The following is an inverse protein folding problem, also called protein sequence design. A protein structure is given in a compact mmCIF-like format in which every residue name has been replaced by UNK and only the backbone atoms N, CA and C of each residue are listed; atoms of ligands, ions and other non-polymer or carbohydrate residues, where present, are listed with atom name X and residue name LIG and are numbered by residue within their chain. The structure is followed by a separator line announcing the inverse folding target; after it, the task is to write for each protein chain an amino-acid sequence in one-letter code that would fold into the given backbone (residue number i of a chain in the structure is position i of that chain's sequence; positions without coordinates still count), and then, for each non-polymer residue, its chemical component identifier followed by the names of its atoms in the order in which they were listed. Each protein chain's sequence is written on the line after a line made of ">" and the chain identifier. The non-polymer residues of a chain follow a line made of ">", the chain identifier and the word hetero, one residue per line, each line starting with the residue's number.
data_IF_841843719918
#
_entry.id   IF_841843719918
#
_cell.length_a   1.000
_cell.length_b   1.000
_cell.length_c   1.000
_cell.angle_alpha   90.00
_cell.angle_beta   90.00
_cell.angle_gamma   90.00
#
_symmetry.space_group_name_H-M   'P 1'
#
loop_
_entity.id
_entity.type
_entity.pdbx_description
1 polymer ?
#
# COMPACT_ATOMS: atom_id res chain seq x y z
N UNK A 1 -32.13 -3.51 20.00
CA UNK A 1 -31.19 -3.67 20.71
C UNK A 1 -30.34 -2.09 20.73
N UNK A 2 -30.15 -1.28 21.72
CA UNK A 2 -29.38 0.01 20.97
C UNK A 2 -27.74 -0.42 20.91
N UNK A 3 -27.19 -0.56 19.80
CA UNK A 3 -26.19 -0.77 19.92
C UNK A 3 -25.30 0.22 20.90
N UNK A 4 -24.96 -0.55 21.66
CA UNK A 4 -23.82 0.53 22.31
C UNK A 4 -22.39 1.07 21.97
N UNK A 5 -22.41 2.23 21.32
CA UNK A 5 -21.82 2.56 20.63
C UNK A 5 -20.19 2.61 21.00
N UNK A 6 -18.98 1.94 20.68
CA UNK A 6 -17.92 1.63 21.43
C UNK A 6 -17.03 3.08 21.48
N UNK A 7 -17.03 3.86 22.66
CA UNK A 7 -16.89 5.20 22.88
C UNK A 7 -15.42 4.97 21.84
N UNK A 8 -15.03 6.88 21.34
CA UNK A 8 -14.12 6.91 20.45
C UNK A 8 -12.73 7.07 21.46
N UNK A 9 -11.94 6.55 21.02
CA UNK A 9 -10.55 6.48 21.73
C UNK A 9 -10.04 7.70 22.11
N UNK A 10 -10.05 8.58 21.12
CA UNK A 10 -9.63 10.17 20.54
C UNK A 10 -10.42 10.98 21.71
N UNK A 11 -11.82 10.81 22.26
CA UNK A 11 -12.37 11.38 23.21
C UNK A 11 -13.02 10.80 24.28
N UNK A 12 -11.84 10.30 25.04
CA UNK A 12 -11.57 9.63 26.37
C UNK A 12 -10.88 10.52 27.36
N UNK A 13 -11.13 11.02 28.41
CA UNK A 13 -10.83 11.59 29.13
C UNK A 13 -9.00 11.62 29.40
N UNK A 14 -8.56 10.79 29.23
CA UNK A 14 -6.88 10.20 29.46
C UNK A 14 -6.33 10.36 27.91
N UNK A 15 -7.03 10.60 26.71
CA UNK A 15 -6.38 11.01 25.02
C UNK A 15 -5.56 12.13 25.46
N UNK A 16 -5.66 13.23 26.31
CA UNK A 16 -4.69 14.33 26.39
C UNK A 16 -3.46 13.96 26.92
N UNK A 17 -3.50 12.86 28.12
CA UNK A 17 -2.03 12.39 27.64
C UNK A 17 -1.31 12.06 27.07
N UNK A 18 -1.57 11.38 25.96
CA UNK A 18 -1.08 10.82 25.03
C UNK A 18 -0.11 12.03 24.16
N UNK A 19 -0.10 13.28 24.29
CA UNK A 19 0.17 14.59 23.67
C UNK A 19 1.78 14.82 24.11
N UNK A 20 2.40 15.00 22.54
CA UNK A 20 3.70 15.38 23.02
C UNK A 20 4.32 15.86 23.96
N UNK A 21 5.64 15.01 24.77
CA UNK A 21 6.21 15.93 25.69
C UNK A 21 7.40 16.34 25.45
N UNK A 22 7.61 17.45 25.16
CA UNK A 22 8.70 18.06 24.87
C UNK A 22 10.55 18.23 25.76
N UNK A 23 10.19 17.57 27.04
CA UNK A 23 10.75 17.69 28.01
C UNK A 23 11.76 19.38 28.12
N UNK A 24 11.15 20.41 27.84
CA UNK A 24 11.75 21.66 27.76
C UNK A 24 12.84 21.95 26.74
N UNK A 25 13.20 20.98 25.95
CA UNK A 25 13.80 20.86 24.81
C UNK A 25 12.85 21.55 23.50
N UNK A 26 13.07 22.47 22.93
CA UNK A 26 12.28 23.11 21.61
C UNK A 26 13.50 22.78 20.10
N UNK A 27 12.80 21.93 19.18
CA UNK A 27 13.70 21.65 18.41
C UNK A 27 12.74 21.59 16.79
N UNK A 28 13.79 21.80 16.03
CA UNK A 28 12.65 21.87 14.47
C UNK A 28 11.13 20.38 15.13
N UNK A 29 11.36 19.20 14.92
CA UNK A 29 10.56 18.08 14.99
C UNK A 29 9.86 18.08 16.25
N UNK A 30 9.86 19.01 17.21
CA UNK A 30 9.32 19.14 18.59
C UNK A 30 7.96 20.16 17.89
N UNK A 31 8.45 21.23 17.21
CA UNK A 31 7.56 22.30 17.19
C UNK A 31 6.80 21.65 15.63
N UNK A 32 7.40 20.96 14.99
CA UNK A 32 6.16 20.22 14.25
C UNK A 32 5.11 19.22 14.30
N UNK A 33 5.74 18.85 15.36
CA UNK A 33 5.04 17.56 15.76
C UNK A 33 3.53 18.44 16.46
N UNK A 34 3.87 19.31 17.58
CA UNK A 34 3.22 19.90 17.96
C UNK A 34 1.84 20.79 17.41
N UNK A 35 2.58 21.27 16.64
CA UNK A 35 1.77 22.21 15.07
C UNK A 35 0.27 21.02 14.68
N UNK A 36 1.06 19.94 14.49
CA UNK A 36 0.19 18.99 13.60
C UNK A 36 -1.24 18.39 14.79
N UNK A 37 -0.50 17.73 15.96
CA UNK A 37 -1.07 17.88 17.33
C UNK A 37 -2.48 18.59 17.63
N UNK A 38 -2.14 19.87 17.44
CA UNK A 38 -3.01 21.29 17.87
C UNK A 38 -4.08 21.07 16.54
N UNK A 39 -3.49 20.95 15.25
CA UNK A 39 -4.74 20.84 14.03
C UNK A 39 -5.33 19.63 14.42
N UNK A 40 -4.85 18.91 14.70
CA UNK A 40 -5.91 17.20 15.35
C UNK A 40 -6.41 17.47 15.35
N UNK A 41 -6.26 17.68 17.06
CA UNK A 41 -7.24 18.08 18.77
C UNK A 41 -8.40 19.29 18.16
N UNK A 42 -7.91 20.49 17.54
CA UNK A 42 -9.02 20.62 16.33
C UNK A 42 -10.11 20.77 15.89
N UNK A 43 -9.64 19.37 14.95
CA UNK A 43 -10.26 18.20 14.49
C UNK A 43 -11.36 17.45 15.05
N UNK A 44 -10.90 16.75 16.52
CA UNK A 44 -11.51 16.11 17.38
C UNK A 44 -12.35 16.60 17.97
N UNK A 45 -12.15 18.15 18.48
CA UNK A 45 -13.46 18.88 19.15
C UNK A 45 -14.42 19.70 18.61
N UNK A 46 -14.18 19.49 17.34
CA UNK A 46 -15.09 20.42 16.17
C UNK A 46 -16.07 18.75 16.11
N UNK A 47 -15.50 17.63 15.56
CA UNK A 47 -16.35 16.48 15.38
C UNK A 47 -17.27 16.50 16.68
N UNK A 48 -17.12 16.56 18.19
CA UNK A 48 -17.43 16.26 19.40
C UNK A 48 -18.57 17.17 19.79
N UNK A 49 -18.48 18.56 19.24
CA UNK A 49 -19.03 19.41 19.46
C UNK A 49 -20.10 19.37 18.55
N UNK A 50 -19.84 18.87 17.17
CA UNK A 50 -21.10 18.71 16.06
C UNK A 50 -22.16 17.57 16.52
N UNK A 51 -23.21 18.00 16.98
CA UNK A 51 -24.36 16.89 18.00
C UNK A 51 -24.68 16.23 16.88
N UNK A 52 -24.54 16.53 15.21
CA UNK A 52 -25.52 15.92 14.52
C UNK A 52 -24.66 15.00 13.79
N UNK A 53 -23.30 14.67 14.11
CA UNK A 53 -21.85 13.49 13.37
C UNK A 53 -21.95 12.32 14.56
N UNK A 54 -23.12 11.94 15.11
CA UNK A 54 -22.74 10.93 16.30
C UNK A 54 -22.20 9.52 15.98
N UNK A 55 -21.74 9.56 14.92
CA UNK A 55 -20.81 8.76 14.51
C UNK A 55 -19.78 8.97 13.11
N UNK A 56 -18.89 8.66 12.95
CA UNK A 56 -17.91 9.22 11.56
C UNK A 56 -18.60 7.97 10.42
N UNK A 57 -18.13 8.86 9.64
CA UNK A 57 -19.21 8.59 8.23
C UNK A 57 -17.67 8.63 7.09
N UNK A 58 -17.54 7.28 6.56
CA UNK A 58 -16.96 7.39 5.08
C UNK A 58 -17.90 8.11 4.09
N UNK A 59 -17.35 9.38 3.54
CA UNK A 59 -17.91 10.07 2.47
C UNK A 59 -18.06 9.65 1.30
N UNK A 60 -18.58 8.02 0.83
CA UNK A 60 -18.35 6.80 -0.08
C UNK A 60 -18.98 7.47 -1.25
N UNK A 61 -20.03 8.52 -1.32
CA UNK A 61 -20.85 8.77 -2.69
C UNK A 61 -19.61 10.50 -2.96
N UNK A 62 -19.04 11.11 -2.29
CA UNK A 62 -17.96 11.74 -2.93
C UNK A 62 -16.95 11.50 -3.15
N UNK A 63 -16.53 10.53 -2.48
CA UNK A 63 -15.34 9.58 -2.92
C UNK A 63 -15.23 8.91 -4.19
N UNK A 64 -16.25 8.25 -4.60
CA UNK A 64 -16.71 7.75 -6.10
C UNK A 64 -16.57 9.00 -6.94
N UNK A 65 -17.32 10.06 -6.73
CA UNK A 65 -17.87 10.90 -7.65
C UNK A 65 -16.14 11.49 -8.33
N UNK A 66 -15.80 11.45 -6.91
CA UNK A 66 -13.62 12.34 -7.20
C UNK A 66 -13.21 11.29 -8.41
N UNK A 67 -12.88 9.79 -7.83
CA UNK A 67 -12.52 8.75 -8.20
C UNK A 67 -13.16 8.90 -9.69
N UNK A 68 -14.30 8.61 -10.07
CA UNK A 68 -15.40 8.29 -11.60
C UNK A 68 -14.66 9.61 -12.65
N UNK A 69 -14.47 10.95 -12.07
CA UNK A 69 -14.05 12.31 -12.99
C UNK A 69 -13.17 11.66 -13.50
N UNK A 70 -11.98 11.32 -12.28
CA UNK A 70 -10.56 11.14 -12.33
C UNK A 70 -9.97 10.12 -13.34
N UNK A 71 -10.75 9.12 -13.52
CA UNK A 71 -10.54 7.84 -14.44
C UNK A 71 -10.47 8.34 -15.58
N UNK A 72 -11.42 9.42 -16.33
CA UNK A 72 -11.59 9.69 -17.58
C UNK A 72 -11.22 11.43 -17.72
N UNK A 73 -11.04 12.08 -16.84
CA UNK A 73 -10.33 12.93 -17.17
C UNK A 73 -9.63 14.20 -15.83
N UNK A 74 -8.42 14.51 -15.89
CA UNK A 74 -7.43 15.06 -14.88
C UNK A 74 -7.55 16.66 -15.60
N UNK A 75 -6.90 17.44 -14.50
CA UNK A 75 -6.50 18.56 -15.01
C UNK A 75 -5.01 18.93 -14.91
N UNK A 76 -3.84 19.99 -15.68
CA UNK A 76 -2.69 19.77 -15.96
C UNK A 76 -2.33 20.12 -14.31
N UNK A 77 -2.82 20.49 -13.38
CA UNK A 77 -2.11 20.29 -11.93
C UNK A 77 -1.34 18.65 -11.68
N UNK A 78 -1.67 17.50 -12.60
CA UNK A 78 -1.55 15.96 -12.51
C UNK A 78 -0.33 16.23 -13.90
N UNK A 79 0.01 17.26 -14.35
CA UNK A 79 1.37 17.42 -15.07
C UNK A 79 2.82 16.37 -15.13
N UNK A 80 2.45 16.72 -13.41
CA UNK A 80 4.16 15.72 -12.64
C UNK A 80 3.61 14.82 -12.61
N UNK A 81 2.46 13.59 -13.04
CA UNK A 81 2.72 12.41 -12.90
C UNK A 81 2.25 11.63 -14.35
N UNK A 82 2.17 12.51 -15.61
CA UNK A 82 2.26 12.15 -17.01
C UNK A 82 3.02 11.11 -16.69
N UNK A 83 4.41 10.93 -16.42
CA UNK A 83 5.42 9.43 -16.39
C UNK A 83 4.53 8.40 -15.13
N UNK A 84 3.29 8.43 -14.86
CA UNK A 84 2.80 7.95 -13.56
C UNK A 84 1.71 7.22 -13.90
N UNK A 85 1.17 7.73 -14.76
CA UNK A 85 -0.27 7.65 -15.38
C UNK A 85 -0.88 6.06 -14.92
N UNK A 86 -0.21 4.54 -15.45
CA UNK A 86 -0.53 3.22 -15.36
C UNK A 86 -0.49 3.59 -13.44
N UNK A 87 -0.10 4.72 -12.57
CA UNK A 87 -0.39 4.90 -11.07
C UNK A 87 -1.80 5.34 -10.68
N UNK A 88 -2.11 6.23 -11.57
CA UNK A 88 -3.44 6.82 -11.53
C UNK A 88 -4.21 5.95 -11.81
N UNK A 89 -4.29 4.75 -12.58
CA UNK A 89 -5.69 3.85 -13.03
C UNK A 89 -5.44 2.72 -11.38
N UNK A 90 -4.33 2.60 -11.49
CA UNK A 90 -4.15 1.45 -10.49
C UNK A 90 -4.80 2.16 -9.01
N UNK A 91 -4.51 3.61 -8.41
CA UNK A 91 -4.75 4.25 -7.29
C UNK A 91 -6.39 4.34 -7.58
N UNK A 92 -7.00 4.70 -8.54
CA UNK A 92 -8.36 5.31 -9.23
C UNK A 92 -9.10 3.66 -8.93
N UNK A 93 -8.75 2.89 -9.96
CA UNK A 93 -9.34 1.47 -9.52
C UNK A 93 -9.55 0.52 -8.10
N UNK A 94 -8.10 0.83 -7.50
CA UNK A 94 -7.82 0.30 -6.17
C UNK A 94 -9.08 0.74 -5.11
N UNK A 95 -9.07 2.19 -5.17
CA UNK A 95 -9.74 2.98 -4.48
C UNK A 95 -11.36 2.89 -5.12
N UNK A 96 -11.91 2.22 -6.09
CA UNK A 96 -13.31 2.14 -6.48
C UNK A 96 -13.62 0.75 -5.90
N UNK A 97 -12.67 -0.43 -6.40
CA UNK A 97 -12.88 -1.68 -5.69
C UNK A 97 -13.05 -1.98 -4.20
N UNK A 98 -12.42 -1.06 -3.39
CA UNK A 98 -12.49 -1.04 -2.37
C UNK A 98 -13.64 -0.50 -1.75
N UNK A 99 -14.65 0.51 -2.42
CA UNK A 99 -15.53 0.52 -2.41
C UNK A 99 -16.94 0.42 -2.76
N UNK A 100 -15.96 -1.41 -3.78
CA UNK A 100 -17.02 -2.14 -4.20
C UNK A 100 -18.19 -1.28 -5.42
N UNK A 101 -17.39 -0.53 -5.53
CA UNK A 101 -17.73 0.33 -6.98
C UNK A 101 -17.93 -0.38 -8.39
N UNK A 102 -18.89 -0.56 -9.11
CA UNK A 102 -18.38 -1.74 -10.39
C UNK A 102 -17.97 -0.89 -11.48
N UNK A 103 -16.93 -0.82 -12.26
CA UNK A 103 -16.99 -0.45 -13.64
C UNK A 103 -17.63 -0.44 -15.14
N UNK A 104 -17.89 -0.29 -15.98
CA UNK A 104 -18.78 -0.23 -17.00
C UNK A 104 -17.96 -1.18 -17.71
N UNK A 105 -17.88 -2.33 -18.25
CA UNK A 105 -17.41 -2.55 -19.85
C UNK A 105 -16.41 -2.03 -20.60
N UNK A 106 -17.15 -0.88 -20.86
CA UNK A 106 -16.30 0.10 -21.94
C UNK A 106 -15.33 0.71 -20.86
N UNK A 107 -15.83 1.24 -19.84
CA UNK A 107 -14.22 1.88 -19.01
C UNK A 107 -13.49 0.92 -18.73
N UNK A 108 -13.78 -0.43 -18.63
CA UNK A 108 -12.98 -1.09 -18.41
C UNK A 108 -11.88 -1.46 -19.71
N UNK A 109 -12.67 -1.65 -20.68
CA UNK A 109 -11.72 -2.03 -22.09
C UNK A 109 -10.95 -0.51 -22.26
N UNK A 110 -11.56 0.62 -21.62
CA UNK A 110 -10.19 1.92 -22.46
C UNK A 110 -9.59 1.93 -21.27
N UNK A 111 -9.26 1.40 -20.19
CA UNK A 111 -7.75 1.30 -19.62
C UNK A 111 -7.29 0.27 -19.87
N UNK A 112 -7.77 -1.07 -20.32
CA UNK A 112 -7.33 -2.13 -21.14
C UNK A 112 -5.98 -1.78 -22.34
N UNK A 113 -6.96 -0.93 -22.87
CA UNK A 113 -6.58 -0.43 -24.18
C UNK A 113 -5.22 1.06 -24.05
N UNK A 114 -5.80 1.88 -22.80
CA UNK A 114 -4.61 2.19 -22.33
C UNK A 114 -3.43 1.93 -22.04
N UNK A 115 -3.46 0.62 -20.88
CA UNK A 115 -2.52 0.28 -20.71
C UNK A 115 -1.41 -0.29 -21.52
N UNK A 116 -1.87 -0.79 -22.86
CA UNK A 116 -1.56 -2.01 -23.92
C UNK A 116 -1.01 -0.93 -24.47
N UNK A 117 -1.28 0.91 -24.11
CA UNK A 117 -0.28 1.55 -25.49
C UNK A 117 0.91 1.88 -24.36
N UNK A 118 0.99 1.73 -22.96
CA UNK A 118 1.73 2.07 -22.07
C UNK A 118 2.71 1.04 -21.73
N UNK A 119 2.43 -0.65 -22.43
CA UNK A 119 3.56 -1.60 -22.31
C UNK A 119 4.51 -1.20 -23.62
N UNK A 120 6.05 -1.24 -23.33
CA UNK A 120 6.80 -1.43 -23.81
C UNK A 120 7.50 -2.54 -24.91
N UNK A 121 7.43 -2.27 -26.00
CA UNK A 121 8.02 -3.06 -26.66
C UNK A 121 8.77 -3.93 -26.43
N UNK A 122 9.65 -4.03 -25.32
CA UNK A 122 11.04 -4.50 -24.81
C UNK A 122 10.49 -4.99 -23.39
N UNK A 123 9.38 -5.31 -23.07
CA UNK A 123 8.87 -5.68 -21.93
C UNK A 123 8.81 -4.77 -20.58
N UNK A 124 7.75 -4.72 -19.68
CA UNK A 124 7.56 -3.90 -18.90
C UNK A 124 6.73 -2.97 -19.37
N UNK A 125 5.73 -2.17 -18.32
CA UNK A 125 5.22 -0.57 -18.73
C UNK A 125 6.16 0.30 -18.25
N UNK A 126 5.61 1.42 -18.85
CA UNK A 126 6.05 2.85 -18.80
C UNK A 126 5.19 3.62 -17.94
N UNK A 127 5.85 4.54 -17.62
CA UNK A 127 4.71 6.22 -17.04
C UNK A 127 3.32 6.37 -18.15
N UNK A 128 3.89 6.37 -19.29
CA UNK A 128 2.83 6.90 -20.59
C UNK A 128 2.77 6.61 -21.65
N UNK A 129 1.82 6.09 -22.63
CA UNK A 129 2.50 5.50 -24.08
C UNK A 129 4.32 6.16 -24.61
N UNK A 130 4.55 5.63 -25.11
CA UNK A 130 5.81 5.67 -25.47
C UNK A 130 6.99 5.97 -24.89
N UNK A 131 6.75 5.95 -23.06
CA UNK A 131 8.25 6.23 -22.53
C UNK A 131 8.73 4.99 -22.12
N UNK A 132 9.81 5.20 -21.48
CA UNK A 132 10.47 4.13 -20.89
C UNK A 132 10.34 3.29 -20.02
N UNK A 133 9.87 1.90 -19.92
CA UNK A 133 9.67 1.05 -19.50
C UNK A 133 10.35 1.10 -18.00
N UNK A 134 9.40 1.60 -16.69
CA UNK A 134 10.14 1.02 -15.27
C UNK A 134 9.04 0.69 -14.54
N UNK A 135 9.74 -0.24 -13.66
CA UNK A 135 9.46 -1.28 -12.80
C UNK A 135 7.92 -0.86 -11.89
N UNK A 136 8.11 0.29 -11.09
CA UNK A 136 7.19 1.24 -10.67
C UNK A 136 5.85 1.32 -11.50
N UNK A 137 5.40 1.87 -13.11
CA UNK A 137 4.27 1.45 -13.83
C UNK A 137 3.84 0.36 -13.96
N UNK A 138 5.20 -0.70 -14.17
CA UNK A 138 4.86 -2.19 -14.21
C UNK A 138 3.75 -2.58 -13.44
N UNK A 139 4.69 -2.60 -11.82
CA UNK A 139 3.54 -2.62 -10.58
C UNK A 139 2.40 -2.33 -10.88
N UNK A 140 2.10 -0.76 -11.04
CA UNK A 140 1.14 -0.49 -11.16
C UNK A 140 -0.13 -0.85 -12.25
N UNK A 141 0.57 -1.00 -13.50
CA UNK A 141 -0.48 -1.46 -14.74
C UNK A 141 -0.53 -2.61 -14.77
N UNK A 142 0.15 -4.04 -14.21
CA UNK A 142 -0.30 -5.45 -13.78
C UNK A 142 -1.47 -5.13 -12.24
N UNK A 143 -1.20 -4.84 -11.61
CA UNK A 143 -2.43 -4.64 -10.67
C UNK A 143 -3.79 -4.10 -11.04
N UNK A 144 -3.66 -3.07 -12.11
CA UNK A 144 -5.29 -2.73 -12.69
C UNK A 144 -5.21 -3.19 -13.23
N UNK A 145 -4.87 -4.12 -14.07
CA UNK A 145 -5.30 -5.18 -15.49
C UNK A 145 -5.54 -6.22 -14.30
N UNK A 146 -5.42 -6.77 -13.45
CA UNK A 146 -5.79 -7.90 -12.24
C UNK A 146 -6.87 -7.23 -11.12
N UNK A 147 -7.25 -6.16 -10.98
CA UNK A 147 -8.36 -5.34 -10.80
C UNK A 147 -9.45 -5.73 -11.42
N UNK A 148 -9.07 -5.21 -12.86
CA UNK A 148 -10.27 -5.65 -13.90
C UNK A 148 -10.53 -6.67 -14.15
N UNK A 149 -9.33 -7.51 -13.67
CA UNK A 149 -9.68 -9.10 -14.14
C UNK A 149 -10.81 -10.11 -14.84
N UNK A 150 -10.67 -9.55 -15.94
CA UNK A 150 -11.37 -10.23 -17.20
C UNK A 150 -10.07 -10.80 -18.08
N UNK A 151 -10.49 -11.39 -19.39
CA UNK A 151 -9.61 -12.24 -19.89
C UNK A 151 -8.93 -11.44 -20.60
N UNK A 152 -9.08 -9.96 -21.37
CA UNK A 152 -8.74 -8.85 -22.28
C UNK A 152 -7.82 -8.46 -21.61
N UNK A 153 -7.95 -8.14 -20.18
CA UNK A 153 -7.10 -7.46 -19.30
C UNK A 153 -5.80 -7.89 -19.01
N UNK A 154 -6.06 -9.41 -18.57
CA UNK A 154 -4.75 -10.47 -18.65
C UNK A 154 -3.84 -10.37 -19.98
N UNK A 155 -4.68 -10.18 -21.16
CA UNK A 155 -4.14 -10.89 -22.58
C UNK A 155 -3.36 -9.87 -23.24
N UNK A 156 -3.17 -8.36 -22.18
CA UNK A 156 -2.46 -6.98 -22.23
C UNK A 156 -1.23 -7.66 -22.00
N UNK A 157 -0.82 -8.60 -21.29
CA UNK A 157 0.55 -8.67 -20.23
C UNK A 157 1.03 -9.27 -20.78
N UNK A 158 2.35 -8.84 -22.00
CA UNK A 158 2.92 -9.93 -22.85
C UNK A 158 4.08 -10.08 -21.86
N UNK A 159 3.63 -11.69 -21.29
CA UNK A 159 4.88 -12.45 -20.07
C UNK A 159 6.37 -13.41 -20.50
N UNK A 160 6.60 -13.08 -21.39
CA UNK A 160 7.88 -13.11 -21.86
C UNK A 160 8.82 -12.34 -22.34
N UNK A 161 8.43 -11.09 -22.51
CA UNK A 161 9.16 -9.44 -22.86
C UNK A 161 9.20 -9.16 -21.37
N UNK A 162 7.48 -9.12 -20.32
CA UNK A 162 7.69 -9.05 -18.54
C UNK A 162 9.10 -9.47 -18.71
N UNK A 163 9.26 -10.85 -18.44
CA UNK A 163 10.47 -12.02 -18.11
C UNK A 163 11.77 -11.18 -18.57
N UNK A 164 11.82 -11.07 -19.63
CA UNK A 164 12.96 -10.72 -20.20
C UNK A 164 13.49 -9.36 -19.55
N UNK A 165 12.71 -8.51 -19.70
CA UNK A 165 12.49 -7.49 -18.78
C UNK A 165 12.97 -7.25 -17.59
N UNK A 166 12.37 -8.08 -16.62
CA UNK A 166 13.13 -8.32 -15.18
C UNK A 166 14.43 -8.68 -15.25
N UNK A 167 14.68 -9.51 -16.61
CA UNK A 167 16.42 -10.04 -16.33
C UNK A 167 16.73 -8.76 -16.63
N UNK A 168 16.59 -8.00 -17.45
CA UNK A 168 17.46 -6.86 -17.70
C UNK A 168 17.89 -6.02 -16.77
N UNK A 169 16.82 -5.88 -15.52
CA UNK A 169 16.90 -4.97 -13.99
C UNK A 169 17.58 -5.23 -13.04
N UNK A 170 17.55 -7.35 -13.16
CA UNK A 170 18.88 -7.65 -11.83
C UNK A 170 20.06 -7.21 -12.26
N UNK A 171 20.64 -7.28 -10.88
CA UNK A 171 21.39 -6.45 -10.49
C UNK A 171 22.32 -8.39 -10.10
N UNK A 172 23.98 -8.14 -10.12
CA UNK A 172 24.57 -8.79 -9.36
C UNK A 172 24.61 -9.46 -8.10
N UNK A 173 24.40 -8.27 -7.65
CA UNK A 173 24.28 -8.24 -5.64
C UNK A 173 22.87 -8.99 -5.42
N UNK A 174 22.13 -9.22 -6.53
CA UNK A 174 20.51 -9.74 -5.99
C UNK A 174 19.74 -8.74 -5.78
N UNK A 175 20.29 -7.25 -6.31
CA UNK A 175 19.14 -6.06 -6.10
C UNK A 175 18.65 -5.58 -7.78
N UNK A 176 17.40 -5.00 -7.76
CA UNK A 176 17.23 -4.40 -9.09
C UNK A 176 17.31 -2.63 -9.66
N UNK A 177 17.34 -2.49 -11.38
CA UNK A 177 17.60 -1.23 -11.20
C UNK A 177 16.08 -1.03 -11.99
N UNK A 178 15.38 0.57 -11.28
CA UNK A 178 13.86 0.93 -11.33
C UNK A 178 13.32 0.63 -13.12
N UNK A 179 14.97 0.91 -13.52
CA UNK A 179 14.85 1.02 -15.04
C UNK A 179 15.91 1.17 -15.72
N UNK A 180 16.06 0.76 -17.19
CA UNK A 180 17.28 1.08 -17.46
C UNK A 180 18.19 2.24 -17.05
N UNK A 181 19.25 2.12 -16.58
CA UNK A 181 20.01 3.32 -16.35
C UNK A 181 19.94 4.19 -15.20
N UNK A 182 18.44 3.52 -14.47
CA UNK A 182 17.83 3.92 -13.13
C UNK A 182 18.30 3.83 -12.02
N UNK A 183 18.12 4.01 -11.18
CA UNK A 183 18.22 4.13 -9.38
C UNK A 183 17.86 2.22 -9.17
N UNK A 184 18.62 2.09 -7.74
CA UNK A 184 18.47 0.58 -7.00
C UNK A 184 18.31 0.96 -5.79
N UNK A 185 16.79 0.44 -5.40
CA UNK A 185 16.05 0.48 -4.17
C UNK A 185 15.23 -0.44 -4.33
N UNK A 186 14.92 -0.75 -2.49
CA UNK A 186 13.86 -1.58 -2.45
C UNK A 186 12.68 -1.89 -3.10
N UNK A 187 12.20 -1.08 -3.49
CA UNK A 187 11.16 -0.72 -4.12
C UNK A 187 10.96 -1.42 -5.42
N UNK A 188 12.64 -1.34 -6.48
CA UNK A 188 12.69 -2.26 -7.03
C UNK A 188 12.24 -4.02 -7.65
N UNK A 189 13.06 -4.50 -6.21
CA UNK A 189 12.71 -6.07 -5.56
C UNK A 189 11.30 -6.17 -5.54
N UNK A 190 10.49 -5.60 -4.99
CA UNK A 190 9.18 -5.83 -4.65
C UNK A 190 8.39 -5.52 -6.15
N UNK A 191 8.46 -5.15 -6.79
CA UNK A 191 7.69 -4.24 -7.79
C UNK A 191 7.77 -5.57 -9.02
N UNK A 192 9.65 -5.94 -8.90
CA UNK A 192 9.76 -7.67 -9.82
C UNK A 192 9.08 -8.42 -9.23
N UNK A 193 9.24 -9.00 -7.87
CA UNK A 193 8.75 -9.88 -7.25
C UNK A 193 7.40 -10.03 -7.24
N UNK A 194 6.57 -8.80 -7.29
CA UNK A 194 4.87 -8.67 -6.94
C UNK A 194 4.70 -9.06 -8.49
N UNK A 195 5.01 -8.56 -9.83
CA UNK A 195 4.37 -8.78 -10.82
C UNK A 195 5.05 -10.32 -11.36
N UNK A 196 6.22 -10.48 -11.18
CA UNK A 196 6.35 -12.27 -11.30
C UNK A 196 5.88 -12.94 -10.49
N UNK A 197 5.04 -12.88 -9.75
CA UNK A 197 4.67 -13.92 -8.98
C UNK A 197 3.10 -14.26 -9.56
N UNK A 198 2.50 -12.91 -9.16
CA UNK A 198 0.90 -12.61 -10.34
C UNK A 198 0.75 -13.01 -11.35
N UNK A 199 1.98 -12.79 -12.06
CA UNK A 199 1.79 -13.17 -13.82
C UNK A 199 2.47 -14.57 -13.93
N UNK A 200 2.62 -15.02 -12.78
CA UNK A 200 3.55 -16.78 -13.37
C UNK A 200 4.48 -16.59 -14.01
N UNK A 201 5.59 -15.62 -13.70
CA UNK A 201 6.99 -15.96 -14.55
C UNK A 201 8.16 -15.59 -13.47
N UNK A 202 7.69 -16.14 -11.88
CA UNK A 202 8.94 -15.77 -11.32
C UNK A 202 9.52 -16.99 -10.96
N UNK A 203 10.92 -16.81 -11.56
CA UNK A 203 11.97 -18.16 -11.20
C UNK A 203 13.20 -17.91 -10.36
N UNK A 204 13.71 -19.18 -9.60
CA UNK A 204 14.93 -19.03 -9.08
C UNK A 204 16.11 -18.22 -9.31
N UNK A 205 16.31 -18.33 -10.79
CA UNK A 205 17.47 -17.36 -10.92
C UNK A 205 17.44 -15.98 -11.17
N UNK A 206 15.75 -15.71 -11.69
CA UNK A 206 15.35 -14.06 -12.06
C UNK A 206 15.77 -13.90 -10.51
N UNK A 207 15.72 -14.44 -8.72
CA UNK A 207 15.58 -13.77 -7.53
C UNK A 207 16.61 -14.30 -6.63
N UNK A 208 17.43 -15.17 -7.45
CA UNK A 208 18.76 -15.10 -6.96
C UNK A 208 19.80 -14.03 -6.27
N UNK A 209 19.90 -14.06 -4.92
CA UNK A 209 20.34 -13.64 -4.14
C UNK A 209 19.36 -12.11 -3.32
N UNK A 210 18.50 -11.80 -4.13
CA UNK A 210 17.50 -11.06 -4.11
C UNK A 210 17.42 -11.16 -2.29
N UNK A 211 16.65 -12.22 -1.76
CA UNK A 211 16.83 -12.31 -0.28
C UNK A 211 17.75 -11.83 0.78
N UNK A 212 19.23 -12.36 0.32
CA UNK A 212 20.36 -11.78 1.02
C UNK A 212 20.18 -10.07 1.03
N UNK A 213 19.95 -9.75 0.05
CA UNK A 213 19.88 -7.96 -0.48
C UNK A 213 19.03 -7.20 0.46
N UNK A 214 17.77 -8.00 0.44
CA UNK A 214 16.95 -7.22 1.11
C UNK A 214 17.15 -7.75 2.74
N UNK A 215 17.69 -8.40 3.06
CA UNK A 215 18.12 -8.64 4.35
C UNK A 215 19.45 -7.58 4.69
N UNK A 216 20.06 -7.28 3.88
CA UNK A 216 21.06 -5.96 3.86
C UNK A 216 20.45 -4.79 4.35
N UNK A 217 19.21 -4.34 3.82
CA UNK A 217 18.69 -3.23 3.88
C UNK A 217 17.32 -3.13 5.41
N UNK A 218 17.80 -4.11 6.10
CA UNK A 218 17.39 -4.38 7.72
C UNK A 218 18.31 -3.60 8.60
N UNK A 219 18.06 -2.52 9.01
CA UNK A 219 18.88 -1.51 9.71
C UNK A 219 18.47 -1.72 11.46
N UNK A 220 19.50 -1.06 12.12
CA UNK A 220 19.58 -1.20 14.26
C UNK A 220 18.41 -0.52 14.63
N UNK A 221 17.23 -0.30 13.38
CA UNK A 221 15.92 -0.08 14.17
C UNK A 221 15.00 -0.36 14.20
N UNK A 222 14.93 -1.76 13.75
CA UNK A 222 14.56 -3.13 13.01
C UNK A 222 13.64 -3.13 11.51
N UNK A 223 13.30 -1.34 11.30
CA UNK A 223 12.62 -1.46 9.63
C UNK A 223 13.86 -1.75 8.56
N UNK A 224 13.17 -1.41 7.48
CA UNK A 224 14.08 -1.45 6.17
C UNK A 224 14.32 -0.05 6.03
N UNK A 225 15.45 0.07 5.36
CA UNK A 225 16.01 1.40 4.40
C UNK A 225 15.70 0.72 2.76
N UNK A 226 15.36 1.97 2.17
CA UNK A 226 15.71 2.08 0.79
C UNK A 226 17.27 1.42 -0.23
N UNK A 227 18.25 1.14 0.29
CA UNK A 227 19.37 0.45 0.66
C UNK A 227 20.27 -0.05 1.34
N UNK A 228 20.93 -0.75 1.62
CA UNK A 228 22.20 -1.00 2.83
C UNK A 228 22.50 0.02 3.65
N UNK A 229 22.20 0.31 4.76
CA UNK A 229 22.84 1.30 5.51
C UNK A 229 21.97 2.75 5.99
N UNK A 230 20.78 2.83 5.09
CA UNK A 230 19.95 3.76 5.59
C UNK A 230 18.39 3.51 6.42
N UNK A 231 18.36 4.95 6.75
CA UNK A 231 16.99 4.96 7.73
C UNK A 231 15.93 4.04 7.36
N UNK A 232 14.85 3.20 8.57
CA UNK A 232 14.22 2.60 8.35
C UNK A 232 12.71 3.38 7.87
N UNK A 233 12.26 3.07 7.09
CA UNK A 233 11.17 4.13 6.16
C UNK A 233 10.22 2.92 6.02
N UNK A 234 8.43 3.36 6.51
CA UNK A 234 7.27 2.31 6.24
C UNK A 234 7.03 2.05 4.77
N UNK A 235 7.49 2.58 3.84
CA UNK A 235 6.94 2.17 2.19
C UNK A 235 8.39 1.09 2.07
N UNK A 236 9.70 1.09 2.33
CA UNK A 236 10.50 0.48 2.24
C UNK A 236 10.86 -0.76 3.05
N UNK A 237 10.32 -0.72 4.42
CA UNK A 237 10.03 -1.88 5.00
C UNK A 237 8.52 -2.72 4.60
N UNK A 238 7.67 -2.00 3.86
CA UNK A 238 6.66 -2.70 3.08
C UNK A 238 7.19 -3.56 2.10
N UNK A 239 7.81 -2.62 1.02
CA UNK A 239 8.40 -3.81 -0.18
C UNK A 239 9.21 -4.75 0.45
N UNK A 240 10.40 -4.50 0.97
CA UNK A 240 11.14 -5.39 1.56
C UNK A 240 10.19 -7.14 1.97
N UNK A 241 9.55 -6.57 3.24
CA UNK A 241 8.96 -7.56 4.26
C UNK A 241 7.93 -8.27 3.15
N UNK A 242 7.30 -7.38 2.25
CA UNK A 242 5.80 -8.31 1.23
C UNK A 242 6.61 -8.53 0.08
N UNK A 243 7.86 -8.71 -0.44
CA UNK A 243 8.77 -9.55 -1.38
C UNK A 243 9.70 -10.60 -0.65
N UNK A 244 10.06 -10.59 0.50
CA UNK A 244 10.31 -11.69 1.37
C UNK A 244 9.12 -13.00 1.61
N UNK A 245 8.11 -12.11 1.55
CA UNK A 245 7.22 -13.13 2.21
C UNK A 245 6.28 -14.05 0.73
N UNK A 246 6.77 -13.31 0.00
CA UNK A 246 6.27 -13.16 -1.90
C UNK A 246 7.66 -15.01 -2.01
N UNK A 247 8.66 -14.69 -1.79
CA UNK A 247 9.79 -15.84 -1.76
C UNK A 247 9.84 -16.72 -0.47
N UNK A 248 9.09 -17.17 0.37
CA UNK A 248 9.30 -17.73 1.22
C UNK A 248 10.26 -17.38 2.13
N UNK A 249 10.75 -16.00 2.15
CA UNK A 249 12.42 -16.12 2.94
C UNK A 249 12.34 -15.20 3.79
N UNK A 250 10.76 -14.83 4.29
CA UNK A 250 10.80 -13.53 5.68
C UNK A 250 11.55 -14.19 6.71
N UNK A 251 11.74 -15.79 7.16
CA UNK A 251 12.68 -15.88 7.93
C UNK A 251 13.90 -15.60 8.20
N UNK A 252 14.40 -15.11 7.12
CA UNK A 252 16.03 -14.33 7.34
C UNK A 252 16.14 -12.99 7.78
N UNK A 253 14.68 -12.45 7.72
CA UNK A 253 14.79 -11.24 8.63
C UNK A 253 14.56 -11.25 10.22
N UNK A 254 15.23 -9.97 11.05
CA UNK A 254 14.34 -10.11 12.17
C UNK A 254 13.28 -9.34 12.46
N UNK A 255 12.25 -10.67 12.78
CA UNK A 255 10.94 -9.70 12.83
C UNK A 255 10.57 -9.73 13.75
N UNK A 256 11.69 -10.11 15.27
CA UNK A 256 10.80 -9.65 16.12
C UNK A 256 11.19 -7.77 16.37
N UNK A 257 12.21 -7.69 16.00
CA UNK A 257 12.70 -6.32 15.84
C UNK A 257 12.18 -5.37 14.65
N UNK A 258 11.28 -5.69 13.75
CA UNK A 258 10.83 -5.48 12.80
C UNK A 258 9.09 -5.02 13.59
N UNK A 259 8.52 -6.73 14.17
CA UNK A 259 7.11 -6.12 14.97
C UNK A 259 7.38 -5.33 16.03
N UNK A 260 8.49 -4.91 16.88
CA UNK A 260 8.67 -3.87 17.38
C UNK A 260 8.76 -2.48 16.81
N UNK A 261 9.52 -2.37 15.35
CA UNK A 261 9.89 -1.42 14.98
C UNK A 261 8.27 -0.60 14.45
N UNK A 262 7.68 -1.70 13.79
CA UNK A 262 6.35 -0.93 13.24
C UNK A 262 5.13 -0.78 14.12
N UNK A 263 5.18 -1.16 15.30
CA UNK A 263 3.96 -0.96 16.41
C UNK A 263 4.27 0.45 17.08
N UNK A 264 5.94 0.70 16.53
CA UNK A 264 6.45 2.19 17.14
C UNK A 264 6.16 2.98 16.26
N UNK A 265 5.12 2.60 15.23
CA UNK A 265 4.94 3.72 14.26
C UNK A 265 3.19 4.86 14.16
N UNK A 266 2.86 3.73 15.02
CA UNK A 266 1.28 4.11 15.14
C UNK A 266 1.74 5.40 16.42
N UNK A 267 0.90 6.43 15.76
CA UNK A 267 1.12 7.68 16.76
C UNK A 267 0.31 7.81 17.75
N UNK A 268 0.60 7.79 19.01
CA UNK A 268 0.06 7.67 20.10
C UNK A 268 -1.58 8.76 20.13
N UNK A 269 -0.85 9.77 19.90
CA UNK A 269 -2.30 10.71 19.86
C UNK A 269 -3.12 10.89 18.65
N UNK A 270 -2.39 11.36 17.96
CA UNK A 270 -2.89 10.90 15.95
C UNK A 270 -3.75 9.69 16.00
N UNK A 271 -3.62 8.74 16.13
CA UNK A 271 -3.83 7.57 16.13
C UNK A 271 -3.85 6.49 14.50
N UNK A 272 -3.23 7.78 13.80
CA UNK A 272 -2.42 7.28 12.11
C UNK A 272 -1.13 7.00 12.51
N UNK A 273 -0.39 6.87 11.18
CA UNK A 273 0.96 6.07 11.39
C UNK A 273 2.12 7.13 10.60
N UNK A 274 3.03 7.20 11.08
CA UNK A 274 4.18 7.80 10.76
C UNK A 274 5.11 7.21 10.03
N UNK A 275 6.16 7.74 8.90
CA UNK A 275 6.56 6.75 7.88
C UNK A 275 8.26 6.21 8.40
N UNK A 276 8.60 7.37 9.20
CA UNK A 276 10.05 7.11 9.58
C UNK A 276 10.00 7.78 11.41
N UNK A 277 10.69 7.10 12.64
CA UNK A 277 10.90 7.79 13.66
C UNK A 277 10.95 9.30 13.89
N UNK A 278 10.22 10.10 14.16
CA UNK A 278 10.38 11.74 14.98
C UNK A 278 9.64 12.23 13.59
N UNK A 279 9.34 11.79 12.92
CA UNK A 279 8.15 12.15 11.63
C UNK A 279 6.94 12.41 11.78
N UNK A 280 6.22 13.40 11.34
CA UNK A 280 4.77 13.34 11.35
C UNK A 280 3.77 12.13 10.95
N UNK A 281 2.68 12.25 11.45
CA UNK A 281 1.75 11.26 11.16
C UNK A 281 1.29 11.43 9.59
N UNK A 282 1.01 10.60 8.58
CA UNK A 282 0.39 10.85 7.54
C UNK A 282 -0.32 9.70 6.88
N UNK A 283 -1.51 10.08 5.87
CA UNK A 283 -2.61 8.92 5.93
C UNK A 283 -2.13 8.07 4.65
N UNK A 284 -0.98 8.32 3.81
CA UNK A 284 -0.94 7.08 2.99
C UNK A 284 0.05 5.73 3.71
N UNK A 285 0.97 6.22 5.39
CA UNK A 285 1.21 5.14 6.27
C UNK A 285 0.09 4.15 6.75
N UNK A 286 -1.24 4.62 7.06
CA UNK A 286 -1.96 3.48 6.81
C UNK A 286 -2.60 2.50 6.25
N UNK A 287 -1.63 2.33 5.25
CA UNK A 287 -1.23 1.48 4.59
C UNK A 287 0.09 0.51 4.50
N UNK A 288 0.85 1.17 3.99
CA UNK A 288 2.42 0.97 4.26
C UNK A 288 3.00 0.80 5.43
N UNK A 289 2.08 0.94 6.69
CA UNK A 289 2.61 0.44 7.96
C UNK A 289 1.99 -0.50 8.44
N UNK A 290 0.75 -0.05 8.72
CA UNK A 290 -0.58 -1.13 9.00
C UNK A 290 -0.38 -2.41 7.87
N UNK A 291 -0.20 -2.69 6.92
CA UNK A 291 0.05 -3.32 6.13
C UNK A 291 0.88 -4.52 6.08
N UNK A 292 1.77 -4.07 6.81
CA UNK A 292 3.18 -5.17 7.64
C UNK A 292 2.30 -6.06 8.46
N UNK A 293 1.17 -5.70 9.53
CA UNK A 293 1.10 -6.05 10.62
C UNK A 293 0.19 -7.82 10.58
N UNK A 294 -0.97 -7.65 8.87
CA UNK A 294 -0.84 -8.82 8.36
C UNK A 294 -0.05 -9.72 8.18
N UNK A 295 1.07 -9.27 7.48
CA UNK A 295 2.22 -10.19 6.97
C UNK A 295 2.69 -11.12 8.24
N UNK A 296 3.21 -10.14 9.11
CA UNK A 296 3.89 -10.20 10.51
C UNK A 296 3.40 -11.75 10.77
N UNK A 297 1.71 -11.14 11.28
CA UNK A 297 0.90 -12.11 12.09
C UNK A 297 0.85 -13.27 10.93
N UNK A 298 0.81 -13.33 9.61
CA UNK A 298 0.76 -14.52 8.61
C UNK A 298 2.03 -15.44 9.00
N UNK A 299 3.04 -14.54 8.59
CA UNK A 299 4.68 -15.54 9.22
C UNK A 299 4.14 -16.04 10.81
N UNK A 300 4.34 -15.33 11.69
CA UNK A 300 4.42 -15.32 13.11
C UNK A 300 3.40 -16.73 13.30
N UNK A 301 2.41 -16.55 12.95
CA UNK A 301 1.07 -18.12 12.86
C UNK A 301 1.67 -18.95 11.92
N UNK A 302 2.53 -19.15 11.01
CA UNK A 302 2.94 -20.05 10.59
C UNK A 302 4.19 -20.84 11.37
N UNK A 303 4.69 -19.64 12.26
CA UNK A 303 5.52 -20.58 12.69
C UNK A 303 5.18 -21.07 13.92
N UNK A 304 3.85 -21.19 14.33
CA UNK A 304 3.51 -21.84 15.78
C UNK A 304 3.25 -21.01 17.13
N UNK A 305 3.42 -19.46 16.69
CA UNK A 305 2.77 -18.44 17.89
C UNK A 305 1.75 -18.46 18.39
N UNK A 306 1.67 -18.76 19.23
CA UNK A 306 0.15 -19.61 20.23
C UNK A 306 -0.01 -18.22 20.90
N UNK A 307 0.34 -16.94 20.83
CA UNK A 307 0.34 -15.67 21.93
C UNK A 307 -0.17 -14.89 20.78
N UNK A 308 -0.45 -15.15 19.57
CA UNK A 308 -0.97 -14.34 18.25
C UNK A 308 -2.24 -14.16 18.89
N UNK A 309 -3.33 -12.78 18.68
CA UNK A 309 -4.61 -12.65 18.57
C UNK A 309 -5.26 -13.94 17.64
N UNK A 310 -6.08 -14.00 17.82
CA UNK A 310 -7.49 -14.51 16.63
C UNK A 310 -8.31 -13.62 16.55
N UNK A 311 -8.60 -12.17 16.79
CA UNK A 311 -9.28 -11.26 16.49
C UNK A 311 -9.11 -10.11 15.97
N UNK A 312 -7.76 -9.50 16.42
CA UNK A 312 -6.79 -8.54 16.10
C UNK A 312 -5.82 -8.09 15.76
N UNK A 313 -5.14 -7.22 14.70
CA UNK A 313 -3.69 -7.04 14.02
C UNK A 313 -2.85 -6.36 15.64
N UNK A 314 -1.82 -6.68 15.64
CA UNK A 314 -0.88 -5.75 16.49
C UNK A 314 -0.57 -4.54 16.56
N UNK A 315 -1.68 -3.89 16.30
CA UNK A 315 -2.16 -2.47 16.27
C UNK A 315 -3.39 -1.99 16.52
N UNK A 316 -3.41 -0.47 17.35
CA UNK A 316 -4.77 -0.06 17.48
C UNK A 316 -5.83 0.36 16.28
N UNK A 317 -6.05 -0.72 15.90
CA UNK A 317 -7.48 -0.87 14.72
C UNK A 317 -8.39 0.23 14.98
N UNK A 318 -9.27 0.67 15.94
CA UNK A 318 -9.76 1.80 16.21
C UNK A 318 -9.39 2.57 15.79
N UNK A 319 -8.00 3.49 16.55
CA UNK A 319 -7.33 4.74 16.57
C UNK A 319 -6.89 4.91 15.20
N UNK A 320 -6.66 4.10 13.90
CA UNK A 320 -6.65 4.19 12.61
C UNK A 320 -7.73 4.57 11.79
N UNK A 321 -8.56 4.18 12.49
CA UNK A 321 -9.57 4.14 11.50
C UNK A 321 -10.52 5.76 12.27
N UNK A 322 -10.20 5.65 13.01
CA UNK A 322 -10.60 7.08 13.65
C UNK A 322 -9.87 8.86 13.37
N UNK A 323 -8.38 8.36 13.26
CA UNK A 323 -7.72 9.43 12.25
C UNK A 323 -8.46 9.14 10.55
N UNK A 324 -8.28 8.04 10.18
CA UNK A 324 -8.58 8.07 8.64
C UNK A 324 -10.64 8.88 8.23
N UNK A 325 -11.24 8.46 8.98
CA UNK A 325 -12.48 9.28 8.84
C UNK A 325 -12.85 10.27 9.69
N UNK A 326 -12.26 10.56 10.23
CA UNK A 326 -11.49 12.17 11.21
C UNK A 326 -10.83 13.20 10.12
N UNK A 327 -9.60 12.91 10.20
CA UNK A 327 -8.89 13.66 9.35
C UNK A 327 -8.53 13.92 8.34
N UNK A 328 -8.60 12.43 7.31
CA UNK A 328 -7.95 12.49 6.28
C UNK A 328 -9.00 12.33 4.84
N UNK A 329 -10.72 12.84 5.46
CA UNK A 329 -11.75 13.10 4.45
C UNK A 329 -11.61 14.63 3.58
N UNK A 330 -11.53 14.85 2.44
CA UNK A 330 -11.81 15.85 1.59
C UNK A 330 -13.12 15.77 1.69
N UNK A 331 -14.17 17.03 2.17
CA UNK A 331 -15.59 17.12 2.13
C UNK A 331 -16.38 17.18 0.88
N UNK A 332 -15.18 17.56 -0.53
CA UNK A 332 -15.57 17.44 -1.93
C UNK A 332 -15.35 15.93 -2.25
N UNK A 333 -15.06 15.11 -1.21
CA UNK A 333 -14.20 14.01 -2.12
C UNK A 333 -12.83 13.60 -2.38
N UNK A 334 -12.31 12.44 -1.85
CA UNK A 334 -11.20 11.55 -1.92
C UNK A 334 -10.53 12.24 -0.52
N UNK A 335 -9.22 11.46 0.06
CA UNK A 335 -8.13 11.45 0.97
C UNK A 335 -7.09 11.85 0.74
N UNK A 336 -6.63 12.46 1.62
CA UNK A 336 -5.45 13.51 2.27
C UNK A 336 -4.27 12.51 2.81
N UNK A 337 -3.13 13.54 3.32
CA UNK A 337 -2.22 13.08 4.24
C UNK A 337 -2.22 13.34 5.43
N UNK A 338 -2.97 14.59 5.85
CA UNK A 338 -3.07 15.58 7.00
C UNK A 338 -4.02 16.66 6.90
N UNK A 339 -4.90 17.11 7.77
CA UNK A 339 -5.35 18.30 7.97
C UNK A 339 -4.87 19.18 7.89
N UNK A 340 -4.81 19.98 6.29
CA UNK A 340 -4.27 21.50 5.43
C UNK A 340 -4.01 20.84 4.69
N UNK A 341 -3.91 19.37 4.13
CA UNK A 341 -3.53 19.19 2.57
C UNK A 341 -4.02 18.77 1.69
N UNK A 342 -3.86 18.91 0.45
CA UNK A 342 -4.69 18.66 -1.04
C UNK A 342 -5.03 17.44 -0.83
N UNK A 343 -6.15 16.58 -1.44
CA UNK A 343 -6.63 15.73 -1.76
C UNK A 343 -5.63 15.19 -2.96
N UNK A 344 -5.55 14.26 -3.21
CA UNK A 344 -5.07 13.36 -4.63
C UNK A 344 -5.41 11.99 -4.40
N UNK A 345 -5.02 11.40 -5.30
CA UNK A 345 -5.24 9.79 -5.89
C UNK A 345 -4.87 8.57 -4.95
N UNK A 346 -3.32 9.04 -4.96
CA UNK A 346 -2.29 8.10 -3.88
C UNK A 346 -3.10 8.35 -2.91
N UNK A 347 -2.96 9.32 -1.55
CA UNK A 347 -3.89 9.37 -0.70
C UNK A 347 -4.91 8.13 -0.21
N UNK A 348 -5.55 9.05 -1.61
CA UNK A 348 -7.19 8.39 -1.70
C UNK A 348 -7.14 6.96 -1.91
N UNK A 349 -6.25 6.43 -2.61
CA UNK A 349 -6.11 4.45 -2.69
C UNK A 349 -5.32 4.24 -1.24
N UNK A 350 -4.29 5.17 -0.64
CA UNK A 350 -3.62 4.04 0.51
C UNK A 350 -4.55 4.76 1.56
N UNK A 351 -5.02 5.70 2.28
CA UNK A 351 -5.75 5.60 2.97
C UNK A 351 -7.31 4.56 3.06
N UNK A 352 -7.93 4.31 1.81
CA UNK A 352 -8.74 3.41 1.90
C UNK A 352 -8.10 2.45 2.06
N UNK A 353 -6.71 1.53 1.75
CA UNK A 353 -6.32 0.41 1.81
C UNK A 353 -5.90 0.26 3.22
N UNK A 354 -5.56 1.16 4.09
CA UNK A 354 -5.00 1.25 5.30
C UNK A 354 -6.12 1.18 6.48
N UNK A 355 -7.86 1.60 5.47
CA UNK A 355 -8.94 1.65 6.56
C UNK A 355 -9.56 0.32 6.84
N UNK A 356 -9.46 -0.64 5.01
CA UNK A 356 -10.05 -1.73 5.07
C UNK A 356 -9.26 -2.46 6.10
N UNK A 357 -7.72 -2.39 5.96
CA UNK A 357 -6.74 -2.92 6.83
C UNK A 357 -6.97 -3.84 8.37
N UNK A 358 -7.02 -2.16 9.11
CA UNK A 358 -8.43 -1.58 10.39
C UNK A 358 -9.20 -2.41 10.31
N UNK A 359 -10.53 -2.61 9.08
CA UNK A 359 -11.68 -3.09 9.40
C UNK A 359 -11.46 -4.86 9.18
N UNK A 360 -10.36 -5.55 8.64
CA UNK A 360 -10.61 -6.81 8.07
C UNK A 360 -9.42 -7.58 8.99
N UNK A 361 -9.84 -8.29 9.93
CA UNK A 361 -9.06 -9.37 10.54
C UNK A 361 -8.96 -10.57 10.33
N UNK A 362 -8.42 -11.45 9.38
CA UNK A 362 -8.57 -12.69 9.18
C UNK A 362 -6.94 -13.62 9.13
N UNK A 363 -6.81 -14.76 9.99
CA UNK A 363 -5.95 -15.56 10.08
C UNK A 363 -6.63 -16.86 10.71
N UNK A 364 -6.00 -18.27 9.54
CA UNK A 364 -6.49 -19.73 10.27
C UNK A 364 -7.61 -20.11 10.35
N UNK A 365 -8.59 -19.19 9.73
CA UNK A 365 -10.27 -19.47 9.27
C UNK A 365 -10.83 -18.75 10.84
N UNK A 366 -10.51 -17.92 11.09
CA UNK A 366 -10.98 -17.25 12.38
C UNK A 366 -10.97 -15.79 11.43
N UNK A 367 -12.09 -15.37 11.47
CA UNK A 367 -12.36 -13.56 11.17
C UNK A 367 -13.15 -12.55 12.33
N UNK A 368 -12.68 -11.70 11.96
CA UNK A 368 -13.33 -10.71 12.94
C UNK A 368 -13.09 -9.38 12.02
N UNK A 369 -14.46 -8.47 12.31
CA UNK A 369 -14.53 -7.06 11.55
C UNK A 369 -14.66 -6.27 13.18
N UNK A 370 -13.72 -5.09 12.51
CA UNK A 370 -13.92 -4.23 13.65
C UNK A 370 -14.76 -3.18 12.71
N UNK A 371 -15.61 -2.72 12.13
CA UNK A 371 -16.05 -1.31 11.51
C UNK A 371 -16.54 -0.06 12.39
N UNK A 372 -15.39 0.77 12.38
CA UNK A 372 -15.69 1.97 13.41
C UNK A 372 -16.99 2.72 12.61
N UNK A 373 -18.23 3.66 13.44
CA UNK A 373 -19.14 3.91 12.90
C UNK A 373 -20.41 3.26 12.00
N UNK A 374 -20.98 3.51 11.26
CA UNK A 374 -22.11 2.95 10.72
C UNK A 374 -21.75 1.77 9.61
N UNK A 375 -22.56 0.85 9.12
CA UNK A 375 -21.75 -0.68 8.73
C UNK A 375 -21.19 0.12 7.25
N UNK A 376 -21.95 1.32 6.87
CA UNK A 376 -22.10 1.28 5.38
C UNK A 376 -20.32 2.22 5.04
N UNK A 377 -19.58 2.08 6.09
CA UNK A 377 -18.12 2.24 6.34
C UNK A 377 -17.14 1.50 5.95
N UNK A 378 -17.96 0.26 6.09
CA UNK A 378 -17.41 -0.92 5.30
C UNK A 378 -16.49 -1.09 3.95
N UNK A 379 -15.76 -1.03 3.80
CA UNK A 379 -14.99 -1.44 2.65
C UNK A 379 -14.98 -3.27 2.26
N UNK A 380 -14.47 -3.13 1.33
CA UNK A 380 -14.03 -4.56 0.75
C UNK A 380 -13.15 -5.04 1.41
N UNK A 381 -12.40 -6.33 1.67
CA UNK A 381 -11.02 -6.29 1.81
C UNK A 381 -9.73 -6.61 1.05
N UNK A 382 -8.91 -5.94 1.17
CA UNK A 382 -7.86 -5.59 0.37
C UNK A 382 -6.40 -7.45 0.83
N UNK A 383 -5.51 -7.42 -0.09
CA UNK A 383 -4.83 -8.45 0.25
C UNK A 383 -3.26 -7.52 0.42
N UNK A 384 -2.53 -8.20 1.98
CA UNK A 384 -1.88 -7.36 2.38
C UNK A 384 -0.55 -7.38 1.28
N UNK A 385 -0.30 -8.18 0.60
CA UNK A 385 0.97 -8.60 0.01
C UNK A 385 0.79 -7.88 -1.59
N UNK A 386 -0.43 -7.73 -1.95
CA UNK A 386 -0.11 -7.06 -3.27
C UNK A 386 -1.75 -5.70 -3.37
N UNK A 387 -1.71 -5.50 -2.17
CA UNK A 387 -2.75 -4.45 -2.34
C UNK A 387 -3.98 -4.43 -3.52
N UNK A 388 -4.73 -5.20 -3.46
CA UNK A 388 -5.73 -5.65 -4.76
C UNK A 388 -6.67 -6.81 -3.97
N UNK A 389 -8.02 -6.57 -4.44
CA UNK A 389 -9.15 -7.30 -3.50
C UNK A 389 -8.36 -8.60 -3.18
N UNK A 390 -8.73 -9.72 -2.31
CA UNK A 390 -8.49 -10.87 -2.35
C UNK A 390 -8.85 -12.26 -3.76
N UNK A 391 -10.13 -11.50 -4.01
CA UNK A 391 -10.74 -12.21 -5.22
C UNK A 391 -9.80 -11.67 -5.67
N UNK A 392 -9.84 -10.74 -6.57
CA UNK A 392 -8.50 -10.21 -7.58
C UNK A 392 -7.37 -11.13 -7.81
N UNK A 393 -6.90 -11.21 -7.10
CA UNK A 393 -5.48 -12.16 -6.49
C UNK A 393 -5.78 -13.18 -7.12
N UNK A 394 -6.71 -14.12 -5.96
CA UNK A 394 -6.92 -15.55 -6.79
C UNK A 394 -7.31 -16.16 -7.88
N UNK A 395 -8.13 -15.07 -8.52
CA UNK A 395 -8.74 -14.94 -9.98
C UNK A 395 -7.61 -14.66 -11.35
N UNK A 396 -6.23 -14.07 -10.99
CA UNK A 396 -5.24 -13.46 -11.52
C UNK A 396 -4.21 -15.18 -11.56
N UNK A 397 -4.00 -15.06 -10.16
CA UNK A 397 -3.74 -16.31 -10.19
C UNK A 397 -3.89 -17.99 -10.81
N UNK A 398 -5.31 -18.36 -10.70
CA UNK A 398 -5.54 -19.03 -11.01
C UNK A 398 -5.66 -18.86 -12.81
N UNK A 399 -5.78 -17.84 -13.37
CA UNK A 399 -5.27 -17.92 -14.65
C UNK A 399 -4.04 -17.89 -15.01
N UNK A 400 -3.31 -17.17 -14.82
CA UNK A 400 -1.57 -17.25 -15.02
C UNK A 400 -1.09 -18.70 -14.35
N UNK A 401 -1.50 -19.59 -13.74
CA UNK A 401 -0.98 -20.63 -13.58
C UNK A 401 -1.29 -21.78 -14.02
N UNK A 402 -2.36 -21.64 -15.00
CA UNK A 402 -2.61 -22.37 -16.01
C UNK A 402 -2.05 -22.25 -17.30
N UNK A 403 -1.08 -21.02 -17.59
CA UNK A 403 0.24 -20.77 -18.64
C UNK A 403 1.60 -21.55 -18.55
N UNK A 404 2.39 -21.29 -18.87
CA UNK A 404 3.67 -22.37 -18.75
C UNK A 404 4.61 -21.16 -18.27
N UNK A 405 5.29 -21.20 -17.64
CA UNK A 405 6.87 -19.98 -17.45
C UNK A 405 7.18 -19.88 -18.31
N UNK A 406 7.59 -18.58 -18.85
CA UNK A 406 7.87 -18.67 -20.69
C UNK A 406 9.61 -18.70 -19.92
N UNK A 407 9.98 -19.49 -21.46
CA UNK A 407 11.60 -19.57 -21.36
C UNK A 407 12.60 -18.51 -21.42
N UNK A 408 13.61 -18.27 -20.52
CA UNK A 408 14.56 -17.19 -20.54
C UNK A 408 15.42 -17.04 -22.15
N UNK A 409 14.86 -16.26 -22.86
CA UNK A 409 15.46 -15.97 -24.04
C UNK A 409 17.34 -15.68 -23.77
N UNK A 410 18.24 -16.49 -24.22
CA UNK A 410 19.45 -16.00 -24.18
C UNK A 410 19.86 -14.85 -24.61
N UNK A 411 19.62 -13.68 -24.26
CA UNK A 411 20.01 -12.26 -24.84
C UNK A 411 21.56 -12.63 -25.04
N UNK A 412 22.46 -13.19 -26.17
CA UNK A 412 23.54 -12.92 -26.29
C UNK A 412 24.17 -11.68 -26.28
N UNK A 413 25.00 -11.50 -24.71
CA UNK A 413 25.59 -10.21 -24.14
C UNK A 413 27.01 -10.77 -24.58
N UNK A 414 27.36 -10.01 -25.78
CA UNK A 414 28.41 -9.71 -26.12
C UNK A 414 28.71 -8.38 -25.72
N UNK A 415 29.43 -8.51 -23.82
CA UNK A 415 29.92 -7.22 -23.81
C UNK A 415 31.92 -7.90 -23.78
N UNK A 416 31.91 -6.99 -24.84
CA UNK A 416 33.66 -7.13 -24.94
C UNK A 416 34.32 -5.82 -24.35
#
# INVERSE_FOLDING_TARGET
>A
MEEISTPFRCFREKHNLESFKEDNVETVTSVQQKKVEDTIQEVISAYRENHTLTQPTLLRDEHYMYLKKGLQDISDAYECLDASRPWLCYWILHSLDLLEEVLSANMSSDVCAFLSRCQSPTGGFAGGPGQQAHLAPTYAAVNALCIIGTQEAYDVIDREKLLDFLFSMRQPDGSFVMHVGGEVDIRSAYCAVSVASLTNVLTPELVEGTPSWIVSCQNWEGGLGGVPGLEAHGGYTFCGTAAMVILGKEHMLNLKSLLRWVVSRQMRFEGGFQGRCNKLVDGCYSFWQAGLLPLLHHVLSTEGDSTLSTKRWMFEQQALQEYILLCCQNPAGGLLDKPGKSRDFYHTCYCLSGLSIAQHFGSRGFRHELILGKDTNRLAPTHPLYNICPAKVAQALEHFHQLPVPEQRQTATNWS
#
